data_IF_162019782418
#
_entry.id   IF_162019782418
#
_cell.length_a   1.000
_cell.length_b   1.000
_cell.length_c   1.000
_cell.angle_alpha   90.00
_cell.angle_beta   90.00
_cell.angle_gamma   90.00
#
_symmetry.space_group_name_H-M   'P 1'
#
loop_
_entity.id
_entity.type
_entity.pdbx_description
1 polymer ?
#
# COMPACT_ATOMS: atom_id res chain seq x y z
N UNK A 1 -24.28 1.16 -1.51
CA UNK A 1 -22.82 0.96 -1.96
C UNK A 1 -21.94 0.01 -0.64
N UNK A 2 -21.22 -0.70 -1.24
CA UNK A 2 -20.97 -1.78 -0.71
C UNK A 2 -19.59 -1.22 0.45
N UNK A 3 -19.77 -2.04 1.21
CA UNK A 3 -19.06 -1.21 2.46
C UNK A 3 -17.97 -1.99 2.76
N UNK A 4 -16.84 -1.40 2.97
CA UNK A 4 -15.16 -1.99 3.47
C UNK A 4 -15.00 -3.20 3.98
N UNK A 5 -16.39 -3.71 4.79
CA UNK A 5 -17.24 -5.00 5.54
C UNK A 5 -17.15 -6.05 4.18
N UNK A 6 -17.05 -6.22 2.64
CA UNK A 6 -16.68 -6.77 1.84
C UNK A 6 -15.48 -7.12 1.81
N UNK A 7 -14.65 -6.08 1.35
CA UNK A 7 -13.55 -6.34 1.08
C UNK A 7 -12.49 -7.07 2.14
N UNK A 8 -13.14 -6.59 3.59
CA UNK A 8 -12.52 -7.31 4.66
C UNK A 8 -12.77 -8.66 4.80
N UNK A 9 -14.08 -9.02 4.56
CA UNK A 9 -14.86 -10.68 4.12
C UNK A 9 -13.44 -11.22 3.04
N UNK A 10 -13.54 -10.56 1.81
CA UNK A 10 -12.54 -11.26 0.95
C UNK A 10 -11.16 -11.38 0.94
N UNK A 11 -10.47 -10.51 1.68
CA UNK A 11 -9.26 -10.35 2.39
C UNK A 11 -8.59 -11.49 3.42
N UNK A 12 -9.65 -11.89 4.25
CA UNK A 12 -9.82 -12.62 5.44
C UNK A 12 -10.21 -14.15 4.40
N UNK A 13 -10.55 -14.79 3.49
CA UNK A 13 -10.57 -15.31 2.39
C UNK A 13 -9.70 -15.73 1.51
N UNK A 14 -8.84 -14.81 1.13
CA UNK A 14 -7.46 -14.60 0.22
C UNK A 14 -8.50 -14.53 -0.96
N UNK A 15 -9.47 -14.01 -1.10
CA UNK A 15 -10.34 -13.48 -2.61
C UNK A 15 -9.84 -12.24 -2.90
N UNK A 16 -7.90 -12.31 -3.34
CA UNK A 16 -7.38 -11.23 -4.03
C UNK A 16 -8.33 -10.55 -5.23
N UNK A 17 -8.60 -11.95 -6.14
CA UNK A 17 -9.11 -11.39 -7.25
C UNK A 17 -10.67 -10.37 -6.46
N UNK A 18 -11.19 -10.76 -5.97
CA UNK A 18 -12.72 -9.65 -5.42
C UNK A 18 -12.04 -8.05 -4.59
N UNK A 19 -10.98 -8.34 -4.05
CA UNK A 19 -10.40 -7.32 -3.59
C UNK A 19 -9.73 -7.01 -4.98
N UNK A 20 -9.44 -6.63 -5.57
CA UNK A 20 -8.85 -6.26 -6.73
C UNK A 20 -8.87 -5.93 -7.67
N UNK A 21 -10.54 -6.46 -7.73
CA UNK A 21 -11.64 -5.59 -8.71
C UNK A 21 -12.30 -4.62 -8.79
N UNK A 22 -12.75 -4.94 -6.90
CA UNK A 22 -13.46 -3.78 -5.77
C UNK A 22 -12.88 -2.78 -5.17
N UNK A 23 -11.47 -2.86 -5.46
CA UNK A 23 -10.42 -1.82 -4.75
C UNK A 23 -10.66 -0.33 -4.93
N UNK A 24 -10.61 0.08 -6.40
CA UNK A 24 -10.70 1.01 -7.46
C UNK A 24 -11.82 1.80 -7.12
N UNK A 25 -13.03 1.21 -6.49
CA UNK A 25 -14.12 1.85 -6.75
C UNK A 25 -13.76 2.38 -5.13
N UNK A 26 -13.84 1.84 -4.33
CA UNK A 26 -13.73 2.18 -2.31
C UNK A 26 -12.62 2.98 -2.13
N UNK A 27 -11.70 2.71 -2.74
CA UNK A 27 -10.51 3.33 -2.57
C UNK A 27 -10.67 5.18 -2.60
N UNK A 28 -11.51 5.78 -3.09
CA UNK A 28 -11.63 7.28 -3.07
C UNK A 28 -12.71 7.41 -2.09
N UNK A 29 -13.32 6.66 -0.98
CA UNK A 29 -14.00 7.11 -0.28
C UNK A 29 -13.21 7.65 1.25
N UNK A 30 -13.32 8.46 1.85
CA UNK A 30 -12.17 9.08 3.09
C UNK A 30 -12.89 8.18 4.07
N UNK A 31 -13.54 7.69 4.25
CA UNK A 31 -14.10 6.85 5.64
C UNK A 31 -13.28 5.74 5.25
N UNK A 32 -13.24 5.13 4.35
CA UNK A 32 -12.46 3.68 3.66
C UNK A 32 -11.02 4.17 4.39
N UNK A 33 -10.18 5.11 3.56
CA UNK A 33 -9.01 5.49 4.01
C UNK A 33 -8.51 6.13 5.24
N UNK A 34 -9.58 6.50 5.83
CA UNK A 34 -9.33 6.69 7.11
C UNK A 34 -9.46 5.31 8.10
N UNK A 35 -10.36 4.76 7.97
CA UNK A 35 -10.36 3.39 8.04
C UNK A 35 -9.28 2.34 8.17
N UNK A 36 -8.38 2.58 6.72
CA UNK A 36 -7.73 1.87 6.63
C UNK A 36 -5.98 2.68 7.53
N UNK A 37 -5.74 3.59 7.46
CA UNK A 37 -5.12 4.54 8.33
C UNK A 37 -5.01 4.22 9.97
N UNK A 38 -6.41 4.43 10.06
CA UNK A 38 -6.36 4.33 11.98
C UNK A 38 -6.70 2.72 12.43
N UNK A 39 -6.92 1.96 11.77
CA UNK A 39 -7.88 0.86 12.31
C UNK A 39 -6.56 -0.71 11.50
N UNK A 40 -7.07 -0.94 9.96
CA UNK A 40 -6.71 -1.56 9.26
C UNK A 40 -5.07 -2.03 9.21
N UNK A 41 -4.58 -0.93 9.24
CA UNK A 41 -2.98 -0.65 9.43
C UNK A 41 -2.54 -1.62 10.55
N UNK A 42 -3.12 -1.86 11.90
CA UNK A 42 -2.97 -2.00 13.09
C UNK A 42 -3.68 -3.97 13.52
N UNK A 43 -4.38 -4.34 12.67
CA UNK A 43 -4.84 -5.63 12.46
C UNK A 43 -4.13 -6.96 13.12
N UNK A 44 -4.69 -7.54 13.65
CA UNK A 44 -3.57 -8.94 13.88
C UNK A 44 -3.39 -9.71 12.39
N UNK A 45 -4.90 -9.76 11.60
CA UNK A 45 -4.61 -10.53 10.81
C UNK A 45 -3.47 -9.87 9.74
N UNK A 46 -2.13 -10.57 9.09
CA UNK A 46 -1.64 -10.10 7.86
C UNK A 46 -2.34 -9.99 6.47
N UNK A 47 -3.60 -10.43 6.16
CA UNK A 47 -4.31 -9.86 5.23
C UNK A 47 -5.21 -8.58 5.87
N UNK A 48 -5.61 -8.55 6.53
CA UNK A 48 -6.63 -7.17 7.00
C UNK A 48 -5.18 -5.87 6.61
N UNK A 49 -3.97 -5.82 7.19
CA UNK A 49 -2.96 -5.68 7.20
C UNK A 49 -2.72 -5.15 5.82
N UNK A 50 -2.81 -6.29 4.82
CA UNK A 50 -2.51 -6.09 3.34
C UNK A 50 -3.52 -5.25 2.39
N UNK A 51 -4.82 -5.69 3.11
CA UNK A 51 -5.69 -4.47 2.30
C UNK A 51 -5.63 -3.19 2.92
N UNK A 52 -5.59 -3.20 4.13
CA UNK A 52 -5.54 -1.66 4.32
C UNK A 52 -4.24 -1.15 3.66
N UNK A 53 -3.28 -1.48 3.48
CA UNK A 53 -2.39 -0.83 3.04
C UNK A 53 -2.30 -0.74 1.61
N UNK A 54 -3.06 -1.97 0.69
CA UNK A 54 -3.61 -1.49 -0.74
C UNK A 54 -4.66 -0.21 -0.70
N UNK A 55 -5.20 -0.01 -0.17
CA UNK A 55 -6.37 1.24 0.00
C UNK A 55 -5.88 2.31 -0.30
N UNK A 56 -4.58 2.22 0.75
CA UNK A 56 -3.75 3.84 1.17
C UNK A 56 -2.58 3.58 0.15
N UNK A 57 -2.38 2.74 -0.59
CA UNK A 57 -1.73 2.35 -1.83
C UNK A 57 -2.47 3.51 -3.11
N UNK A 58 -3.43 2.76 -3.52
CA UNK A 58 -5.13 3.77 -4.41
C UNK A 58 -5.87 4.22 -3.88
N UNK A 59 -5.25 5.22 -2.60
CA UNK A 59 -5.76 6.32 -2.41
C UNK A 59 -6.03 7.84 -3.24
N UNK A 60 -6.58 8.47 -3.76
CA UNK A 60 -6.08 9.90 -4.16
C UNK A 60 -5.43 10.78 -3.25
N UNK A 61 -4.93 10.18 -2.45
CA UNK A 61 -3.93 11.23 -1.14
C UNK A 61 -2.66 11.98 -1.99
N UNK A 62 -2.75 13.23 -1.23
CA UNK A 62 -1.39 13.88 -2.13
C UNK A 62 -0.44 14.04 -0.88
N UNK A 63 0.49 14.20 -1.44
CA UNK A 63 1.90 14.28 -1.10
C UNK A 63 2.36 14.81 0.34
N UNK A 64 1.64 16.44 0.28
CA UNK A 64 1.22 16.77 1.79
C UNK A 64 0.34 16.09 3.00
N UNK A 65 -0.89 15.51 2.09
CA UNK A 65 -1.94 14.24 3.44
C UNK A 65 -0.63 13.69 3.91
N UNK A 66 -0.48 12.41 2.86
CA UNK A 66 0.62 11.58 3.02
C UNK A 66 1.90 11.97 4.30
N UNK A 67 2.43 13.29 4.07
CA UNK A 67 3.03 13.11 5.07
C UNK A 67 3.25 12.72 6.57
N UNK A 68 2.17 12.85 6.99
CA UNK A 68 1.44 12.57 8.56
C UNK A 68 1.60 10.83 8.46
N UNK A 69 1.08 10.23 7.14
CA UNK A 69 1.00 8.58 7.48
C UNK A 69 2.08 8.51 6.91
N UNK A 70 3.76 8.94 6.58
CA UNK A 70 4.55 8.04 5.62
C UNK A 70 5.31 7.59 6.48
N UNK A 71 5.79 8.00 7.80
CA UNK A 71 6.87 7.00 9.37
C UNK A 71 5.88 5.57 9.30
N UNK A 72 4.55 5.61 9.56
CA UNK A 72 3.83 4.46 9.75
C UNK A 72 4.17 3.77 8.75
N UNK A 73 3.94 4.01 7.93
CA UNK A 73 3.43 2.95 6.60
C UNK A 73 5.45 2.41 6.37
N UNK A 74 5.85 3.20 6.68
CA UNK A 74 7.35 2.81 6.25
C UNK A 74 7.81 2.01 7.59
N UNK A 75 7.15 2.07 8.46
CA UNK A 75 7.04 1.07 9.80
C UNK A 75 6.59 -0.02 9.45
N UNK A 76 5.84 -0.53 8.78
CA UNK A 76 5.04 -1.39 8.46
C UNK A 76 6.14 -2.24 7.05
N UNK A 77 6.44 -1.37 5.95
CA UNK A 77 7.23 -1.46 5.54
C UNK A 77 8.44 -2.15 5.63
N UNK A 78 9.06 -2.01 6.84
CA UNK A 78 10.08 -2.65 7.34
C UNK A 78 9.80 -3.38 8.28
N UNK A 79 9.12 -3.82 9.39
CA UNK A 79 8.88 -4.24 10.26
C UNK A 79 7.91 -5.29 9.86
N UNK A 80 6.83 -5.49 9.51
CA UNK A 80 5.83 -6.79 9.48
C UNK A 80 6.11 -7.81 9.48
N UNK A 81 5.48 -9.07 9.55
CA UNK A 81 5.60 -10.04 9.34
C UNK A 81 5.33 -10.73 7.61
N UNK A 82 3.96 -10.15 7.52
CA UNK A 82 3.50 -10.65 6.01
C UNK A 82 4.53 -9.99 4.53
N UNK A 83 5.07 -11.00 4.29
CA UNK A 83 5.84 -10.29 3.17
C UNK A 83 5.71 -9.57 2.19
N UNK A 84 3.97 -9.51 1.85
CA UNK A 84 3.61 -8.25 0.80
C UNK A 84 2.37 -7.61 1.34
N UNK A 85 2.63 -7.65 2.91
CA UNK A 85 2.18 -6.01 3.35
C UNK A 85 3.57 -5.22 3.22
N UNK A 86 4.87 -5.45 3.47
CA UNK A 86 6.17 -4.97 3.24
C UNK A 86 6.02 -4.18 1.84
N UNK A 87 5.92 -5.13 0.56
CA UNK A 87 5.67 -5.21 -0.66
C UNK A 87 4.82 -3.51 -0.99
N UNK A 88 3.41 -4.15 -0.44
CA UNK A 88 2.51 -3.00 -0.58
C UNK A 88 2.78 -1.29 0.07
N UNK A 89 3.25 -1.84 1.10
CA UNK A 89 4.21 -0.19 1.93
C UNK A 89 4.91 0.42 1.03
N UNK A 90 6.28 -0.53 0.34
CA UNK A 90 6.79 0.10 -0.74
C UNK A 90 5.97 0.60 -1.79
N UNK A 91 4.87 -0.16 -2.12
CA UNK A 91 3.80 0.63 -3.18
C UNK A 91 3.21 2.21 -2.83
N UNK A 92 2.73 1.84 -1.36
CA UNK A 92 2.15 2.87 -0.79
C UNK A 92 3.26 4.45 -0.64
N UNK A 93 4.17 4.55 -0.14
CA UNK A 93 5.69 5.16 -0.35
C UNK A 93 6.24 5.40 -1.60
N UNK A 94 5.89 4.62 -2.90
CA UNK A 94 6.12 5.51 -3.63
C UNK A 94 5.07 5.85 -4.61
N UNK A 95 3.61 5.76 -4.35
CA UNK A 95 2.38 6.22 -5.10
C UNK A 95 2.37 7.46 -4.44
N UNK A 96 2.90 7.55 -3.60
CA UNK A 96 2.37 9.20 -2.42
C UNK A 96 3.52 10.13 -2.30
N UNK A 97 4.81 9.70 -1.76
CA UNK A 97 6.02 10.31 -1.91
C UNK A 97 6.88 9.62 -0.72
N UNK A 98 7.80 9.32 -1.03
CA UNK A 98 8.92 8.14 -0.47
C UNK A 98 9.78 8.95 0.48
N UNK A 99 9.88 10.91 0.65
CA UNK A 99 10.43 11.34 1.43
C UNK A 99 11.84 10.73 1.75
N UNK A 100 12.37 10.65 2.91
CA UNK A 100 13.57 10.39 3.21
C UNK A 100 14.45 8.99 2.86
N UNK A 101 12.78 7.76 2.47
CA UNK A 101 13.29 6.43 2.49
C UNK A 101 13.80 6.11 1.25
N UNK A 102 14.16 6.44 0.40
CA UNK A 102 13.80 6.54 -0.71
C UNK A 102 14.61 4.85 -1.24
N UNK A 103 15.72 5.02 -0.51
CA UNK A 103 17.07 4.26 -0.89
C UNK A 103 16.16 2.78 -0.66
N UNK A 104 15.59 2.54 0.36
CA UNK A 104 14.98 1.37 1.20
C UNK A 104 13.73 1.32 0.65
N UNK A 105 12.95 2.09 0.01
CA UNK A 105 12.02 1.75 -0.84
C UNK A 105 11.88 1.15 -2.42
N UNK A 106 13.36 2.06 -3.02
CA UNK A 106 14.40 1.02 -4.02
C UNK A 106 14.71 0.01 -3.76
N UNK A 107 14.87 -0.32 -2.79
CA UNK A 107 16.09 -1.86 -2.22
C UNK A 107 14.81 -2.29 -2.30
N UNK A 108 13.42 -2.05 -1.66
CA UNK A 108 12.29 -3.19 -1.54
C UNK A 108 11.54 -3.69 -3.14
N UNK A 109 11.29 -2.68 -3.71
CA UNK A 109 10.86 -2.39 -4.70
C UNK A 109 11.77 -3.33 -5.50
N UNK A 110 13.06 -3.82 -6.11
CA UNK A 110 13.80 -4.73 -6.42
C UNK A 110 14.15 -6.21 -6.40
N UNK A 111 13.58 -5.89 -4.77
CA UNK A 111 12.72 -7.44 -4.55
C UNK A 111 11.74 -8.28 -4.73
N UNK A 112 10.80 -7.05 -4.96
CA UNK A 112 9.36 -7.53 -5.07
C UNK A 112 9.52 -7.87 -6.65
N UNK A 113 10.48 -7.10 -7.61
CA UNK A 113 10.62 -7.16 -8.75
C UNK A 113 10.66 -8.77 -9.08
N UNK A 114 11.56 -9.67 -8.51
CA UNK A 114 11.79 -11.21 -8.09
C UNK A 114 10.53 -12.13 -7.95
N UNK A 115 9.63 -11.50 -7.48
CA UNK A 115 7.83 -12.10 -6.69
C UNK A 115 7.36 -12.14 -8.10
N UNK A 116 6.79 -13.30 -8.66
CA UNK A 116 5.71 -13.87 -9.60
C UNK A 116 4.60 -12.94 -9.65
N UNK A 117 3.97 -12.83 -7.96
CA UNK A 117 2.81 -12.16 -8.72
C UNK A 117 2.57 -10.67 -8.48
N UNK A 118 3.59 -9.85 -7.73
CA UNK A 118 3.69 -8.50 -7.85
C UNK A 118 4.89 -7.64 -8.37
N UNK A 119 5.91 -8.49 -9.49
CA UNK A 119 6.48 -7.88 -10.03
C UNK A 119 6.26 -6.91 -11.30
N UNK A 120 5.15 -6.75 -11.88
CA UNK A 120 4.88 -5.99 -12.96
C UNK A 120 4.80 -4.74 -12.25
N UNK A 121 3.97 -4.84 -11.10
CA UNK A 121 3.47 -3.73 -10.09
C UNK A 121 4.21 -2.94 -9.56
N UNK A 122 5.58 -3.73 -9.26
CA UNK A 122 7.19 -3.13 -8.15
C UNK A 122 7.69 -2.74 -9.27
N UNK A 123 7.94 -3.00 -10.59
CA UNK A 123 8.56 -2.08 -11.70
C UNK A 123 7.63 -0.93 -12.39
N UNK A 124 6.08 -0.87 -11.88
CA UNK A 124 5.76 0.37 -12.36
C UNK A 124 5.95 1.51 -11.19
N UNK A 125 6.09 1.24 -9.86
CA UNK A 125 6.68 1.75 -8.48
C UNK A 125 8.01 2.49 -8.90
N UNK A 126 8.94 1.55 -9.19
CA UNK A 126 10.03 1.77 -9.71
C UNK A 126 10.33 3.09 -10.46
N UNK A 127 10.27 3.11 -11.53
CA UNK A 127 9.53 3.78 -12.58
C UNK A 127 9.21 5.17 -11.47
N UNK A 128 8.21 5.46 -10.43
CA UNK A 128 7.96 6.27 -10.01
C UNK A 128 8.75 6.64 -9.27
N UNK A 129 9.25 6.05 -8.20
CA UNK A 129 10.60 6.38 -7.42
C UNK A 129 11.62 7.11 -8.13
N UNK A 130 12.09 6.73 -9.35
CA UNK A 130 13.44 7.26 -10.09
C UNK A 130 12.66 9.02 -10.85
N UNK A 131 11.49 8.79 -10.75
CA UNK A 131 10.85 10.29 -11.26
C UNK A 131 11.17 11.13 -10.57
N UNK A 132 10.98 10.87 -8.73
CA UNK A 132 11.13 11.74 -7.72
C UNK A 132 12.15 12.90 -7.76
N UNK A 133 13.23 12.14 -8.33
CA UNK A 133 14.56 12.88 -8.39
C UNK A 133 14.95 13.85 -9.13
N UNK A 134 13.62 13.98 -10.49
CA UNK A 134 13.54 15.07 -11.43
C UNK A 134 12.78 16.42 -11.23
N UNK A 135 12.49 16.22 -9.62
CA UNK A 135 11.26 17.31 -9.46
C UNK A 135 11.86 18.49 -7.98
N UNK A 136 13.20 18.22 -7.57
CA UNK A 136 13.91 18.62 -6.68
C UNK A 136 14.86 19.57 -6.98
#
# INVERSE_FOLDING_TARGET
MMGIEKLIDAAKKEDWETVDEQLPEVCEDPSVVSWAYNEGIKDDDGNIRDLAVSLLEKAPISESEFDDMRETVYGLMTSDLNKYVKFRAAFALAAHGVGSHKAEVEQLLHEAEKDNEIAKIARGYLAKVKKWLEIV
#
